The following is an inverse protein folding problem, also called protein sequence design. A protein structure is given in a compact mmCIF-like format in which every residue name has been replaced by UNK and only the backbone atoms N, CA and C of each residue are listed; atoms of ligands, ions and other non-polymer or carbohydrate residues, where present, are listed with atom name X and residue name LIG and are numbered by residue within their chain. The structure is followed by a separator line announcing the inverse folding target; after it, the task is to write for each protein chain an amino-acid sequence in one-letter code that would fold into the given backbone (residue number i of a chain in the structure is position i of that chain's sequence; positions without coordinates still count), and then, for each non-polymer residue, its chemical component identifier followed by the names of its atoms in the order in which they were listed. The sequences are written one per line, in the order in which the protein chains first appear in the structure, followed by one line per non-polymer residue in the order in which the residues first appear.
data_IF_680527993054
#
_entry.id   IF_680527993054
#
_cell.length_a   1.000
_cell.length_b   1.000
_cell.length_c   1.000
_cell.angle_alpha   90.00
_cell.angle_beta   90.00
_cell.angle_gamma   90.00
#
_symmetry.space_group_name_H-M   'P 1'
#
loop_
_entity.id
_entity.type
_entity.pdbx_description
1 polymer ?
#
# COMPACT_ATOMS: atom_id res chain seq x y z
N UNK A 1 -14.72 10.37 -7.60
CA UNK A 1 -15.13 9.14 -7.00
C UNK A 1 -14.74 9.05 -5.27
N UNK A 2 -15.95 8.69 -4.52
CA UNK A 2 -15.84 8.21 -3.20
C UNK A 2 -14.80 7.02 -2.56
N UNK A 3 -14.43 7.05 -1.70
CA UNK A 3 -13.78 5.96 -1.01
C UNK A 3 -14.92 4.87 -0.73
N UNK A 4 -15.34 5.11 -0.13
CA UNK A 4 -17.10 3.81 -0.35
C UNK A 4 -17.33 3.04 -1.83
N UNK A 5 -17.03 4.15 -3.03
CA UNK A 5 -16.89 3.27 -4.39
C UNK A 5 -16.00 2.82 -4.50
N UNK A 6 -14.50 3.02 -3.89
CA UNK A 6 -13.12 2.25 -4.78
C UNK A 6 -13.01 1.56 -3.52
N UNK A 7 -13.57 0.71 -2.05
CA UNK A 7 -12.78 0.83 -1.06
C UNK A 7 -13.98 0.00 -0.55
N UNK A 8 -14.04 -1.46 0.01
CA UNK A 8 -14.23 -2.19 0.75
C UNK A 8 -13.56 -2.12 2.42
N UNK A 9 -14.11 -1.30 3.71
CA UNK A 9 -13.34 -0.95 5.14
C UNK A 9 -13.99 -1.40 5.54
N UNK A 10 -13.55 -2.14 6.99
CA UNK A 10 -14.55 -3.43 7.77
C UNK A 10 -13.92 -2.66 9.45
N UNK A 11 -14.31 -2.87 10.23
CA UNK A 11 -13.71 -2.36 11.77
C UNK A 11 -14.33 -2.46 12.53
N UNK A 12 -14.30 -3.82 13.82
CA UNK A 12 -16.04 -4.07 14.50
C UNK A 12 -15.89 -3.36 15.85
N UNK A 13 -14.90 -1.81 15.81
CA UNK A 13 -15.33 -0.81 16.80
C UNK A 13 -14.95 0.74 16.21
N UNK A 14 -15.84 1.25 17.44
CA UNK A 14 -15.22 2.86 17.43
C UNK A 14 -13.33 2.80 17.58
N UNK A 15 -13.08 3.98 16.95
CA UNK A 15 -11.39 3.87 17.06
C UNK A 15 -10.75 5.62 17.13
N UNK A 16 -9.99 5.71 17.95
CA UNK A 16 -9.53 7.50 17.64
C UNK A 16 -8.64 7.30 16.54
N UNK A 17 -8.40 8.80 15.84
CA UNK A 17 -7.82 9.20 15.18
C UNK A 17 -7.20 10.56 14.93
N UNK A 18 -6.62 11.35 14.55
CA UNK A 18 -6.21 12.57 14.73
C UNK A 18 -6.93 13.16 13.33
N UNK A 19 -8.02 14.30 13.93
CA UNK A 19 -8.94 14.86 12.57
C UNK A 19 -7.97 15.88 11.51
N UNK A 20 -8.65 16.38 10.73
CA UNK A 20 -7.58 17.66 10.33
C UNK A 20 -7.61 18.79 11.00
N UNK A 21 -8.49 19.05 11.76
CA UNK A 21 -8.24 20.22 12.46
C UNK A 21 -7.12 19.98 13.87
N UNK A 22 -6.29 18.50 13.74
CA UNK A 22 -5.24 18.45 14.85
C UNK A 22 -5.60 18.23 16.11
N UNK A 23 -7.22 17.80 16.05
CA UNK A 23 -8.20 17.20 17.46
C UNK A 23 -8.58 15.99 17.30
N UNK A 24 -8.33 15.45 18.67
CA UNK A 24 -8.52 13.80 18.53
C UNK A 24 -10.17 13.57 18.50
N UNK A 25 -10.38 12.51 17.59
CA UNK A 25 -11.78 12.09 17.48
C UNK A 25 -11.96 10.65 17.31
N UNK A 26 -13.26 10.16 17.42
CA UNK A 26 -13.60 8.57 17.15
C UNK A 26 -14.41 8.69 15.57
N UNK A 27 -13.44 7.51 14.88
CA UNK A 27 -14.39 7.39 13.91
C UNK A 27 -15.66 5.89 14.05
N UNK A 28 -16.62 6.09 13.69
CA UNK A 28 -17.23 4.98 13.90
C UNK A 28 -17.15 3.77 13.16
N UNK A 29 -17.72 2.26 13.48
CA UNK A 29 -17.48 1.53 12.80
C UNK A 29 -17.16 1.53 11.63
N UNK A 30 -16.82 0.73 11.27
CA UNK A 30 -16.46 0.66 9.42
C UNK A 30 -16.01 1.94 8.73
N UNK A 31 -15.89 3.15 9.93
CA UNK A 31 -15.12 4.29 9.16
C UNK A 31 -13.78 4.34 8.59
N UNK A 32 -13.21 4.64 7.30
CA UNK A 32 -11.92 4.98 7.38
C UNK A 32 -11.07 5.63 8.08
N UNK A 33 -10.08 6.20 8.72
CA UNK A 33 -9.87 7.15 9.46
C UNK A 33 -8.33 7.73 8.53
N UNK A 34 -8.78 8.70 8.11
CA UNK A 34 -7.43 9.56 7.70
C UNK A 34 -6.55 10.62 8.63
N UNK A 35 -5.43 9.92 9.54
CA UNK A 35 -4.66 10.28 10.01
C UNK A 35 -4.11 11.92 10.09
N UNK A 36 -3.82 12.80 11.04
CA UNK A 36 -3.68 14.06 10.64
C UNK A 36 -2.57 14.44 11.93
N UNK A 37 -1.34 15.04 11.67
CA UNK A 37 -0.33 15.49 12.52
C UNK A 37 -1.30 17.18 13.20
N UNK A 38 -0.96 17.19 14.62
CA UNK A 38 -1.24 18.09 15.51
C UNK A 38 -1.62 19.50 15.20
N UNK A 39 -0.43 19.79 13.91
CA UNK A 39 -1.30 21.23 12.91
C UNK A 39 -1.97 21.34 12.00
N UNK A 40 -2.85 19.64 11.62
CA UNK A 40 -3.66 19.37 10.85
C UNK A 40 -3.16 19.01 9.56
N UNK A 41 -1.72 18.65 9.25
CA UNK A 41 -1.17 18.33 7.95
C UNK A 41 -1.26 16.76 8.10
N UNK A 42 -1.94 16.49 6.61
CA UNK A 42 -2.38 14.89 6.49
C UNK A 42 -1.20 13.89 6.49
N UNK A 43 -1.40 13.21 7.66
CA UNK A 43 -0.44 11.15 7.73
C UNK A 43 -0.42 10.54 6.65
N UNK A 44 -2.06 10.08 6.82
CA UNK A 44 -2.30 9.30 5.82
C UNK A 44 -3.23 8.49 6.19
N UNK A 45 -3.45 7.24 5.58
CA UNK A 45 -5.16 5.99 5.54
C UNK A 45 -4.34 5.58 6.83
N UNK A 46 -5.08 5.01 7.75
CA UNK A 46 -4.31 4.64 9.38
C UNK A 46 -5.41 3.11 9.08
N UNK A 47 -4.18 2.20 9.93
CA UNK A 47 -4.08 1.10 9.13
C UNK A 47 -3.29 0.70 10.97
N UNK A 48 -4.71 -0.33 11.33
CA UNK A 48 -4.05 -0.86 12.50
C UNK A 48 -4.47 -1.73 13.12
N UNK A 49 -4.12 -2.90 14.28
CA UNK A 49 -4.15 -4.00 14.99
C UNK A 49 -5.32 -3.37 15.79
N UNK A 50 -6.53 -3.99 16.27
CA UNK A 50 -7.48 -4.02 16.96
C UNK A 50 -7.08 -4.64 18.47
N UNK A 51 -7.73 -4.28 19.18
CA UNK A 51 -7.53 -4.20 20.63
C UNK A 51 -7.55 -5.51 21.38
N UNK A 52 -8.29 -6.76 20.24
CA UNK A 52 -8.58 -8.05 20.61
C UNK A 52 -7.56 -9.13 19.90
N UNK A 53 -7.47 -9.82 19.69
CA UNK A 53 -6.58 -11.18 18.97
C UNK A 53 -7.45 -11.19 17.34
N UNK A 54 -7.05 -11.16 16.32
CA UNK A 54 -7.94 -11.08 15.10
C UNK A 54 -8.45 -10.24 14.76
N UNK A 55 -8.85 -8.53 15.58
CA UNK A 55 -9.39 -7.86 15.01
C UNK A 55 -8.11 -7.04 14.43
N UNK A 56 -8.56 -6.61 13.37
CA UNK A 56 -7.81 -5.41 12.64
C UNK A 56 -8.50 -4.46 11.75
N UNK A 57 -8.09 -3.33 11.10
CA UNK A 57 -8.50 -2.67 10.11
C UNK A 57 -8.68 -3.51 8.41
N UNK A 58 -9.60 -4.37 8.27
CA UNK A 58 -9.70 -4.73 7.31
C UNK A 58 -10.55 -3.49 5.73
N UNK A 59 -9.33 -3.23 5.07
CA UNK A 59 -8.97 -2.35 3.89
C UNK A 59 -9.17 -3.44 2.40
N UNK A 60 -10.08 -3.40 1.50
CA UNK A 60 -9.30 -3.95 0.09
C UNK A 60 -10.39 -3.37 -0.86
N UNK A 61 -9.69 -2.57 -1.69
CA UNK A 61 -9.76 -2.46 -3.42
C UNK A 61 -11.06 -2.99 -3.79
N UNK A 62 -12.08 -2.99 -4.30
CA UNK A 62 -13.14 -3.60 -4.77
C UNK A 62 -12.54 -3.98 -5.86
N UNK A 63 -13.17 -5.20 -6.62
CA UNK A 63 -13.00 -5.52 -7.78
C UNK A 63 -12.95 -4.68 -8.81
N UNK A 64 -12.21 -5.01 -10.07
CA UNK A 64 -12.23 -4.15 -11.26
C UNK A 64 -11.86 -2.42 -10.88
N UNK A 65 -11.14 -2.31 -10.00
CA UNK A 65 -10.85 -1.01 -10.09
C UNK A 65 -9.54 -0.42 -10.56
N UNK A 66 -8.92 -1.22 -11.00
CA UNK A 66 -7.20 -1.57 -11.31
C UNK A 66 -8.10 -2.38 -12.40
N UNK A 67 -7.57 -1.35 -14.02
CA UNK A 67 -7.51 -1.54 -14.76
C UNK A 67 -6.04 -1.61 -15.89
N UNK A 68 -5.26 -2.12 -16.12
CA UNK A 68 -3.84 -2.27 -16.91
C UNK A 68 -4.03 -2.56 -18.41
N UNK A 69 -3.97 -1.67 -19.39
CA UNK A 69 -3.66 -1.94 -20.47
C UNK A 69 -2.62 -2.73 -21.38
N UNK A 70 -2.62 -4.05 -21.98
CA UNK A 70 -1.43 -4.42 -22.10
C UNK A 70 -0.87 -5.68 -21.16
N UNK A 71 -1.87 -6.47 -20.70
CA UNK A 71 -1.34 -7.73 -19.60
C UNK A 71 -0.96 -7.61 -18.64
N UNK A 72 -1.11 -8.20 -17.39
CA UNK A 72 -0.96 -8.63 -15.92
C UNK A 72 0.41 -8.02 -15.69
N UNK A 73 1.71 -7.80 -16.27
CA UNK A 73 2.91 -7.00 -15.45
C UNK A 73 2.60 -5.40 -15.17
N UNK A 74 2.68 -5.55 -13.73
CA UNK A 74 2.52 -4.44 -12.91
C UNK A 74 4.11 -3.80 -11.80
N UNK A 75 4.24 -2.32 -11.30
CA UNK A 75 4.80 -2.32 -10.51
C UNK A 75 3.41 -1.37 -9.63
N UNK A 76 3.70 -2.02 -8.35
CA UNK A 76 2.99 -1.51 -6.80
C UNK A 76 4.18 -0.42 -6.15
N UNK A 77 4.28 0.70 -6.51
CA UNK A 77 4.67 1.42 -4.90
C UNK A 77 3.69 1.76 -4.10
N UNK A 78 4.30 0.99 -2.71
CA UNK A 78 3.25 1.55 -1.96
C UNK A 78 4.16 2.38 -0.27
N UNK A 79 4.16 3.37 0.38
CA UNK A 79 4.66 4.63 0.95
C UNK A 79 3.69 4.23 2.17
N UNK A 80 4.36 4.37 3.07
CA UNK A 80 3.65 3.93 4.35
C UNK A 80 4.40 4.67 5.43
N UNK A 81 3.58 5.14 6.66
CA UNK A 81 4.58 5.56 7.47
C UNK A 81 4.45 4.64 8.37
N UNK A 82 5.69 3.86 9.53
CA UNK A 82 5.20 3.29 10.97
C UNK A 82 4.79 4.34 11.80
N UNK A 83 4.46 3.25 13.12
CA UNK A 83 4.55 4.16 14.23
C UNK A 83 5.17 4.85 14.92
N UNK A 84 6.42 4.78 14.40
CA UNK A 84 7.73 5.69 14.85
C UNK A 84 7.74 6.97 13.99
N UNK A 85 6.93 7.31 12.39
CA UNK A 85 6.77 8.29 11.58
C UNK A 85 7.90 8.01 10.75
N UNK A 86 8.46 6.62 10.70
CA UNK A 86 9.54 6.49 9.87
C UNK A 86 8.77 6.11 8.43
N UNK A 87 9.04 6.92 7.08
CA UNK A 87 8.93 6.51 5.90
C UNK A 87 9.47 5.30 5.42
N UNK A 88 8.61 4.58 4.78
CA UNK A 88 9.30 3.07 4.17
C UNK A 88 8.65 3.09 2.73
N UNK A 89 9.17 3.50 1.84
CA UNK A 89 8.43 2.96 0.47
C UNK A 89 9.47 1.73 -0.13
N UNK A 90 8.44 0.76 -0.71
CA UNK A 90 8.53 -0.48 -1.58
C UNK A 90 7.98 -0.23 -2.76
N UNK A 91 8.75 -0.62 -3.79
CA UNK A 91 8.54 -1.16 -5.40
C UNK A 91 7.88 -2.57 -5.79
N UNK A 92 7.12 -3.25 -6.02
CA UNK A 92 6.62 -4.07 -6.18
C UNK A 92 6.71 -4.89 -7.19
N UNK A 93 6.81 -5.82 -8.04
CA UNK A 93 6.36 -6.33 -9.38
C UNK A 93 5.76 -7.47 -9.55
N UNK A 94 4.47 -7.08 -10.09
CA UNK A 94 3.11 -7.89 -9.75
C UNK A 94 3.06 -8.52 -11.17
N UNK A 95 2.05 -9.29 -11.15
CA UNK A 95 0.91 -9.90 -12.43
C UNK A 95 -0.31 -9.53 -11.80
N UNK A 96 -0.25 -9.39 -10.30
CA UNK A 96 -1.48 -9.45 -9.75
C UNK A 96 -1.91 -8.04 -8.98
N UNK A 97 -1.76 -7.15 -9.80
CA UNK A 97 -2.29 -5.75 -9.63
C UNK A 97 -2.78 -5.32 -7.94
N UNK A 98 -4.23 -5.82 -8.53
CA UNK A 98 -5.44 -5.78 -7.34
C UNK A 98 -4.66 -6.63 -5.86
N UNK A 99 -4.69 -8.30 -5.95
CA UNK A 99 -4.10 -8.63 -5.01
C UNK A 99 -2.76 -7.84 -4.55
N UNK A 100 -1.80 -7.42 -5.14
CA UNK A 100 -0.63 -6.79 -4.20
C UNK A 100 -1.47 -5.42 -3.31
N UNK A 101 -2.01 -4.49 -3.60
CA UNK A 101 -2.48 -3.45 -3.54
C UNK A 101 -3.22 -3.87 -2.33
N UNK A 102 -4.55 -5.06 -2.09
CA UNK A 102 -5.26 -5.49 -0.87
C UNK A 102 -4.15 -6.05 -0.18
N UNK A 103 -2.86 -6.40 -0.21
CA UNK A 103 -1.71 -6.85 0.30
C UNK A 103 -0.65 -5.68 1.02
N UNK A 104 -0.64 -4.53 0.22
CA UNK A 104 -0.08 -3.01 0.84
C UNK A 104 -1.25 -3.06 1.93
N UNK A 105 -2.39 -2.54 1.30
CA UNK A 105 -3.46 -2.26 2.70
C UNK A 105 -3.37 -2.58 3.95
N UNK A 106 -3.11 -4.33 3.70
CA UNK A 106 -3.09 -4.70 5.26
C UNK A 106 -2.15 -4.65 6.15
N UNK A 107 -1.24 -4.13 5.56
CA UNK A 107 0.16 -3.54 6.46
C UNK A 107 -0.24 -2.36 7.73
N UNK A 108 0.02 -2.62 8.33
CA UNK A 108 -0.01 -1.57 9.60
C UNK A 108 0.26 -0.53 8.94
N UNK A 109 -0.22 0.72 9.63
CA UNK A 109 0.62 2.38 9.65
C UNK A 109 0.15 3.23 8.89
N UNK A 110 0.37 4.12 8.31
CA UNK A 110 -0.61 5.70 7.77
C UNK A 110 -0.06 5.10 6.18
N UNK A 111 -0.62 4.70 5.48
CA UNK A 111 -0.72 4.53 4.04
C UNK A 111 -0.65 5.76 3.27
N UNK A 112 0.24 6.26 2.84
CA UNK A 112 0.57 7.56 2.18
C UNK A 112 -0.55 7.84 0.72
N UNK A 113 0.60 6.53 0.27
CA UNK A 113 0.78 6.37 -1.28
C UNK A 113 0.65 4.94 -1.69
N UNK A 114 -0.29 4.88 -2.57
CA UNK A 114 -0.63 3.32 -3.16
C UNK A 114 -0.41 3.40 -5.08
N UNK A 115 0.67 3.48 -5.56
CA UNK A 115 0.41 3.78 -6.78
C UNK A 115 0.48 2.44 -7.75
N UNK A 116 -0.38 2.23 -8.94
CA UNK A 116 0.04 1.27 -9.97
C UNK A 116 0.40 1.69 -10.50
N UNK A 117 1.63 1.20 -11.64
CA UNK A 117 2.30 1.64 -12.86
C UNK A 117 2.20 0.37 -13.61
N UNK A 118 1.52 0.07 -15.15
CA UNK A 118 1.89 -0.84 -15.68
C UNK A 118 3.14 -0.95 -16.12
N UNK A 119 3.38 -2.37 -16.15
CA UNK A 119 4.76 -2.31 -16.57
C UNK A 119 5.75 -2.09 -15.43
N UNK A 120 6.97 -3.15 -15.47
CA UNK A 120 7.86 -3.39 -14.66
C UNK A 120 9.08 -2.04 -14.43
N UNK A 121 8.67 -1.23 -13.80
CA UNK A 121 9.50 -0.49 -13.85
C UNK A 121 11.12 -0.44 -13.95
N UNK A 122 11.77 -0.06 -13.82
CA UNK A 122 13.45 -0.17 -14.24
C UNK A 122 14.16 0.02 -12.88
N UNK A 123 14.62 -0.67 -12.33
CA UNK A 123 15.49 -0.72 -11.36
C UNK A 123 16.76 0.39 -11.92
N UNK A 124 17.02 1.75 -10.99
CA UNK A 124 18.49 2.34 -11.20
C UNK A 124 19.01 2.69 -10.00
N UNK A 125 20.89 2.72 -10.08
CA UNK A 125 21.27 2.96 -9.15
C UNK A 125 20.57 2.04 -7.64
N UNK A 126 20.16 0.95 -7.65
CA UNK A 126 19.72 0.33 -6.70
C UNK A 126 17.94 0.77 -6.16
N UNK A 127 17.60 1.71 -6.71
CA UNK A 127 16.24 1.70 -6.15
C UNK A 127 15.26 2.16 -7.70
N UNK A 128 13.91 2.13 -7.33
CA UNK A 128 12.76 2.61 -8.52
C UNK A 128 12.47 3.77 -8.71
N UNK A 129 13.06 4.48 -9.33
CA UNK A 129 12.63 6.24 -9.67
C UNK A 129 11.18 6.37 -10.76
N UNK A 130 10.16 7.14 -9.95
CA UNK A 130 8.74 7.20 -10.20
C UNK A 130 8.64 8.68 -9.96
N UNK A 131 7.65 9.75 -10.53
CA UNK A 131 7.60 11.08 -10.04
C UNK A 131 8.25 11.80 -9.04
N UNK A 132 9.37 11.97 -9.38
CA UNK A 132 10.54 12.42 -8.16
C UNK A 132 10.65 11.73 -6.95
N UNK A 133 10.07 10.70 -6.96
CA UNK A 133 10.03 9.67 -5.16
C UNK A 133 11.26 8.40 -5.99
N UNK A 134 11.80 8.09 -4.94
CA UNK A 134 12.76 6.59 -5.00
C UNK A 134 12.20 5.29 -3.88
N UNK A 135 12.35 4.05 -4.48
CA UNK A 135 11.51 3.27 -4.28
C UNK A 135 12.95 2.31 -4.10
N UNK A 136 12.92 1.52 -2.62
CA UNK A 136 13.22 0.66 -2.53
C UNK A 136 12.53 -1.07 -3.60
N UNK A 137 13.15 -1.38 -4.21
CA UNK A 137 13.17 -2.66 -5.06
C UNK A 137 12.97 -3.91 -3.68
N UNK A 138 12.30 -4.95 -4.46
CA UNK A 138 11.92 -5.90 -3.51
C UNK A 138 13.66 -6.55 -3.44
N UNK A 139 14.05 -7.33 -2.78
CA UNK A 139 15.73 -8.20 -2.59
C UNK A 139 15.62 -9.66 -3.70
N UNK A 140 14.39 -10.13 -3.21
CA UNK A 140 14.26 -11.52 -3.84
C UNK A 140 13.05 -11.36 -4.84
N UNK A 141 13.29 -11.88 -5.65
CA UNK A 141 11.26 -12.25 -6.96
C UNK A 141 11.25 -13.76 -6.55
N UNK A 142 9.99 -14.00 -6.25
CA UNK A 142 9.97 -15.19 -6.21
C UNK A 142 8.74 -15.77 -7.70
N UNK A 143 9.92 -15.97 -8.20
CA UNK A 143 9.09 -17.33 -9.57
C UNK A 143 7.29 -17.88 -9.17
N UNK A 144 6.38 -18.48 -10.21
CA UNK A 144 4.97 -18.73 -9.53
C UNK A 144 5.02 -20.00 -8.94
N UNK A 145 6.47 -20.63 -9.47
CA UNK A 145 6.77 -22.66 -8.63
C UNK A 145 7.20 -22.54 -6.78
N UNK A 146 6.81 -20.66 -6.79
CA UNK A 146 7.56 -20.32 -5.71
C UNK A 146 9.19 -20.11 -5.00
N UNK A 147 9.75 -20.23 -6.46
CA UNK A 147 11.06 -20.80 -6.14
C UNK A 147 11.81 -18.93 -5.94
N UNK A 148 12.70 -18.91 -5.03
CA UNK A 148 12.94 -17.43 -4.85
C UNK A 148 14.34 -17.19 -5.34
N UNK A 149 14.47 -16.05 -6.64
CA UNK A 149 15.82 -15.90 -7.17
C UNK A 149 16.11 -14.75 -6.82
N UNK A 150 16.97 -13.98 -7.19
CA UNK A 150 17.77 -12.72 -6.92
C UNK A 150 17.08 -11.90 -7.51
N UNK A 151 17.36 -10.49 -7.14
CA UNK A 151 16.31 -9.18 -8.28
C UNK A 151 17.13 -9.33 -9.89
N UNK A 152 18.34 -10.00 -9.37
CA UNK A 152 19.49 -9.79 -10.97
C UNK A 152 18.69 -10.28 -11.82
N UNK A 153 18.72 -11.73 -11.35
CA UNK A 153 18.18 -13.00 -12.40
C UNK A 153 16.60 -12.66 -12.57
N UNK A 154 15.39 -12.28 -11.57
CA UNK A 154 14.33 -12.02 -11.71
C UNK A 154 14.17 -11.03 -13.24
N UNK A 155 14.68 -9.95 -12.68
CA UNK A 155 14.98 -8.60 -13.78
C UNK A 155 15.49 -8.88 -15.20
N UNK A 156 16.09 -9.83 -15.22
CA UNK A 156 16.49 -10.48 -16.80
C UNK A 156 15.22 -11.82 -16.84
N UNK A 157 14.94 -12.41 -16.65
CA UNK A 157 13.71 -13.09 -16.83
C UNK A 157 12.33 -12.75 -16.93
N UNK A 158 12.13 -11.77 -16.55
CA UNK A 158 11.26 -10.25 -16.62
C UNK A 158 11.26 -9.55 -17.86
N UNK A 159 12.48 -9.54 -18.49
CA UNK A 159 12.96 -8.56 -19.88
C UNK A 159 13.00 -9.44 -21.29
N UNK A 160 13.22 -10.61 -20.90
CA UNK A 160 12.66 -11.91 -21.91
C UNK A 160 10.92 -12.25 -22.17
#
# INVERSE_FOLDING_TARGET
MSFATTFTFARPNAAPYRAADGRMAIAAIDAPRLDHRPDGSPIGLLVEAGSEMGQHDAIRLRDGMISLDGGEKATVLHEVAGADGAIVRRAHYTRAAQATVNACLAQLGRHRLIAVVPGFLPIRSSTVAYRGRRWTPPAIVTLADGTPISLRVGLQLLAS
#
